data_IF_686057066837
#
_entry.id   IF_686057066837
#
_cell.length_a   1.000
_cell.length_b   1.000
_cell.length_c   1.000
_cell.angle_alpha   90.00
_cell.angle_beta   90.00
_cell.angle_gamma   90.00
#
_symmetry.space_group_name_H-M   'P 1'
#
loop_
_entity.id
_entity.type
_entity.pdbx_description
1 polymer ?
#
# COMPACT_ATOMS: atom_id res chain seq x y z
N UNK A 1 8.37 -0.70 8.23
CA UNK A 1 9.48 -0.32 7.34
C UNK A 1 9.07 1.39 6.96
N UNK A 2 10.16 2.20 6.69
CA UNK A 2 10.01 3.14 6.97
C UNK A 2 10.43 4.19 5.25
N UNK A 3 9.86 4.94 5.05
CA UNK A 3 10.41 5.72 3.43
C UNK A 3 9.62 6.52 2.92
N UNK A 4 9.69 7.06 1.75
CA UNK A 4 9.43 8.44 1.42
C UNK A 4 8.35 7.77 -0.11
N UNK A 5 7.45 8.18 0.11
CA UNK A 5 6.36 7.52 -1.32
C UNK A 5 7.08 8.60 -2.28
N UNK A 6 7.48 7.71 -3.51
CA UNK A 6 8.28 8.28 -5.30
C UNK A 6 7.15 7.62 -6.01
N UNK A 7 5.99 7.01 -5.93
CA UNK A 7 5.05 6.92 -7.15
C UNK A 7 3.63 6.63 -6.25
N UNK A 8 2.60 7.19 -6.90
CA UNK A 8 1.28 6.43 -6.24
C UNK A 8 0.08 6.51 -7.56
N UNK A 9 -0.17 4.94 -7.88
CA UNK A 9 -1.19 4.73 -8.87
C UNK A 9 -2.77 4.52 -8.70
N UNK A 10 -2.80 5.77 -7.40
CA UNK A 10 -4.58 5.91 -7.22
C UNK A 10 -5.27 4.82 -7.22
N UNK A 11 -6.85 5.20 -6.75
CA UNK A 11 -7.20 3.87 -6.21
C UNK A 11 -8.18 3.39 -7.54
N UNK A 12 -7.98 1.75 -7.76
CA UNK A 12 -8.60 1.06 -8.36
C UNK A 12 -9.39 -0.18 -7.85
N UNK A 13 -10.63 0.08 -8.41
CA UNK A 13 -11.60 -0.83 -8.42
C UNK A 13 -11.23 -2.20 -8.58
N UNK A 14 -11.75 -3.61 -7.94
CA UNK A 14 -10.89 -4.71 -8.51
C UNK A 14 -12.32 -6.21 -8.16
N UNK A 15 -12.65 -6.17 -9.03
CA UNK A 15 -13.68 -7.54 -8.93
C UNK A 15 -13.09 -8.82 -8.89
N UNK A 16 -13.15 -9.41 -7.69
CA UNK A 16 -12.58 -10.56 -7.92
C UNK A 16 -13.67 -11.93 -9.04
N UNK A 17 -12.79 -12.43 -10.03
CA UNK A 17 -13.76 -13.38 -11.30
C UNK A 17 -14.49 -14.67 -10.18
N UNK A 18 -13.82 -14.79 -8.94
CA UNK A 18 -14.48 -16.30 -8.39
C UNK A 18 -15.88 -16.17 -7.93
N UNK A 19 -15.55 -14.90 -6.64
CA UNK A 19 -16.73 -14.49 -6.06
C UNK A 19 -17.57 -13.43 -6.18
N UNK A 20 -16.89 -13.17 -7.23
CA UNK A 20 -17.93 -11.91 -7.71
C UNK A 20 -17.91 -10.17 -6.98
N UNK A 21 -17.23 -10.68 -5.92
CA UNK A 21 -16.80 -9.77 -4.49
C UNK A 21 -15.84 -8.45 -5.13
N UNK A 22 -16.50 -6.93 -5.36
CA UNK A 22 -15.54 -5.63 -5.38
C UNK A 22 -15.11 -5.32 -4.36
N UNK A 23 -13.91 -5.56 -4.72
CA UNK A 23 -12.65 -4.40 -3.66
C UNK A 23 -12.21 -3.30 -4.26
N UNK A 24 -11.67 -2.50 -3.36
CA UNK A 24 -10.79 -1.21 -3.68
C UNK A 24 -9.70 -1.29 -3.43
N UNK A 25 -8.65 -1.28 -4.48
CA UNK A 25 -7.01 -0.63 -3.86
C UNK A 25 -6.82 0.62 -4.26
N UNK A 26 -5.76 0.62 -3.47
CA UNK A 26 -4.43 1.67 -3.62
C UNK A 26 -3.40 1.28 -3.18
N UNK A 27 -2.45 2.00 -4.15
CA UNK A 27 -0.69 0.80 -4.63
C UNK A 27 -0.04 2.24 -5.15
N UNK A 28 0.91 2.26 -3.89
CA UNK A 28 1.85 3.34 -4.20
C UNK A 28 3.60 2.42 -4.14
N UNK A 29 4.24 3.06 -4.14
CA UNK A 29 5.81 3.11 -4.00
C UNK A 29 6.41 3.77 -2.78
N UNK A 30 6.89 3.56 -2.06
CA UNK A 30 7.68 3.66 -0.97
C UNK A 30 9.57 3.23 -1.47
N UNK A 31 10.14 3.80 -1.27
CA UNK A 31 11.65 4.29 -1.19
C UNK A 31 12.50 4.14 0.30
N UNK A 32 13.46 3.30 0.57
CA UNK A 32 14.34 3.63 1.52
C UNK A 32 15.76 4.47 1.10
N UNK A 33 16.81 4.48 1.88
CA UNK A 33 18.20 4.05 1.78
C UNK A 33 18.34 3.10 0.64
N UNK A 34 17.97 1.85 0.75
CA UNK A 34 18.17 0.00 0.75
C UNK A 34 17.52 0.30 -0.79
N UNK A 35 16.37 0.33 -0.88
CA UNK A 35 15.75 -0.70 -1.79
C UNK A 35 14.59 0.61 -2.07
N UNK A 36 13.23 0.10 -2.97
CA UNK A 36 11.92 0.36 -3.44
C UNK A 36 11.11 -0.33 -3.00
N UNK A 37 9.99 -0.53 -2.17
CA UNK A 37 8.72 -1.48 -2.23
C UNK A 37 7.35 -0.89 -2.55
N UNK A 38 6.90 -2.06 -3.14
CA UNK A 38 5.55 -1.39 -3.40
C UNK A 38 4.45 -1.83 -2.25
N UNK A 39 3.66 -1.15 -1.78
CA UNK A 39 2.44 -1.03 -1.07
C UNK A 39 1.12 -1.16 -1.50
N UNK A 40 0.55 -2.42 -1.50
CA UNK A 40 -0.97 -2.55 -2.14
C UNK A 40 -1.98 -2.33 -0.47
N UNK A 41 -2.94 -1.74 -0.62
CA UNK A 41 -3.95 -2.01 0.67
C UNK A 41 -5.10 -1.92 -0.03
N UNK A 42 -6.06 -2.19 0.76
CA UNK A 42 -6.92 -3.17 0.49
C UNK A 42 -8.47 -2.26 1.01
N UNK A 43 -9.67 -2.26 0.81
CA UNK A 43 -10.77 -1.77 1.29
C UNK A 43 -10.89 -0.58 2.21
N UNK A 44 -10.84 -1.29 3.36
CA UNK A 44 -11.44 -0.20 4.26
C UNK A 44 -10.30 0.88 5.51
N UNK A 45 -9.26 0.46 4.81
CA UNK A 45 -8.05 0.98 5.12
C UNK A 45 -7.99 2.45 4.23
N UNK A 46 -8.68 2.58 3.40
CA UNK A 46 -8.63 3.43 2.00
C UNK A 46 -9.35 4.69 2.49
N UNK A 47 -10.19 4.44 3.20
CA UNK A 47 -10.70 5.86 3.33
C UNK A 47 -10.08 6.47 4.18
N UNK A 48 -8.61 6.48 5.36
CA UNK A 48 -7.88 7.18 6.25
C UNK A 48 -6.55 7.51 5.39
N UNK A 49 -6.41 7.15 4.42
CA UNK A 49 -5.79 7.47 3.32
C UNK A 49 -5.40 9.05 3.03
N UNK A 50 -4.32 9.95 3.15
CA UNK A 50 -4.23 11.21 2.55
C UNK A 50 -4.76 11.01 0.81
N UNK A 51 -4.78 11.85 -0.27
CA UNK A 51 -5.08 11.86 -1.00
C UNK A 51 -4.12 12.31 -1.52
N UNK A 52 -3.00 12.83 -0.98
CA UNK A 52 -1.79 13.61 -1.78
C UNK A 52 -0.39 12.83 -1.08
N UNK A 53 -0.27 11.20 -1.02
CA UNK A 53 0.65 10.63 -0.91
C UNK A 53 2.24 11.19 -1.33
N UNK A 54 2.30 11.47 -2.09
CA UNK A 54 3.27 11.66 -3.19
C UNK A 54 4.23 12.83 -2.71
N UNK A 55 5.50 12.52 -2.40
CA UNK A 55 6.77 12.79 -1.67
C UNK A 55 6.53 13.00 -0.02
N UNK A 56 5.57 11.88 0.61
CA UNK A 56 5.17 12.12 2.16
C UNK A 56 5.91 10.87 2.50
N UNK A 57 6.92 11.09 4.00
CA UNK A 57 7.23 10.28 4.96
C UNK A 57 6.35 8.74 4.93
N UNK A 58 6.44 8.13 4.78
CA UNK A 58 5.53 7.06 5.59
C UNK A 58 5.92 5.58 6.02
N UNK A 59 5.54 5.40 7.42
CA UNK A 59 5.94 4.28 8.07
C UNK A 59 4.25 3.28 8.13
N UNK A 60 5.26 1.73 7.60
CA UNK A 60 4.22 0.64 8.42
C UNK A 60 4.95 0.16 9.06
N UNK A 61 3.72 -0.20 9.87
CA UNK A 61 4.09 -1.53 10.81
C UNK A 61 3.54 -2.50 10.77
N UNK A 62 3.76 -4.11 11.07
CA UNK A 62 2.77 -4.73 11.39
C UNK A 62 2.43 -5.49 9.37
N UNK A 63 3.04 -4.72 8.98
CA UNK A 63 2.32 -5.32 7.08
C UNK A 63 2.65 -6.85 6.66
N UNK A 64 1.86 -7.03 6.59
CA UNK A 64 1.89 -9.09 5.75
C UNK A 64 2.87 -8.61 4.52
N UNK A 65 3.67 -8.82 3.79
CA UNK A 65 5.00 -8.87 3.11
C UNK A 65 4.35 -10.04 2.04
N UNK A 66 4.36 -9.96 0.83
CA UNK A 66 4.39 -10.81 0.25
C UNK A 66 5.32 -10.71 -0.71
N UNK A 67 5.73 -11.52 -0.82
CA UNK A 67 7.09 -11.34 -2.70
C UNK A 67 6.51 -11.97 -3.80
N UNK A 68 6.54 -11.17 -4.77
CA UNK A 68 6.33 -11.64 -5.75
C UNK A 68 6.63 -10.93 -6.96
N UNK A 69 7.35 -12.03 -7.63
CA UNK A 69 8.89 -11.77 -8.54
C UNK A 69 9.27 -11.00 -7.75
N UNK A 70 9.59 -9.73 -8.54
CA UNK A 70 11.59 -8.93 -8.08
C UNK A 70 11.15 -7.49 -7.14
N UNK A 71 10.20 -8.02 -6.20
CA UNK A 71 9.20 -6.67 -5.64
C UNK A 71 9.05 -7.71 -4.18
N UNK A 72 8.94 -6.96 -3.11
CA UNK A 72 8.30 -7.02 -1.91
C UNK A 72 7.31 -6.27 -2.26
N UNK A 73 5.76 -6.43 -1.58
CA UNK A 73 4.70 -6.18 -1.67
C UNK A 73 4.44 -6.16 -0.11
N UNK A 74 3.76 -5.38 0.34
CA UNK A 74 3.13 -5.06 1.76
C UNK A 74 1.63 -4.61 1.95
N UNK A 75 0.81 -5.98 2.15
CA UNK A 75 0.00 -6.12 2.23
C UNK A 75 -0.89 -5.32 3.81
N UNK A 76 -1.77 -4.44 3.14
CA UNK A 76 -1.90 -3.69 5.26
C UNK A 76 -3.86 -4.48 4.78
N UNK A 77 -3.68 -5.11 6.26
CA UNK A 77 -4.68 -5.86 6.51
C UNK A 77 -5.51 -4.93 8.27
N UNK A 78 -6.55 -5.63 8.53
CA UNK A 78 -6.86 -5.18 10.09
C UNK A 78 -5.64 -4.78 10.88
N UNK A 79 -4.68 -5.41 11.48
CA UNK A 79 -3.69 -5.12 12.26
C UNK A 79 -2.71 -4.47 11.51
N UNK A 80 -2.58 -4.08 10.13
CA UNK A 80 -1.49 -3.31 10.15
C UNK A 80 -1.82 -1.62 10.48
N UNK A 81 -0.40 -0.83 10.64
CA UNK A 81 -0.58 0.29 11.15
C UNK A 81 0.36 1.14 10.16
N UNK A 82 -0.37 2.25 9.58
CA UNK A 82 0.67 3.73 8.52
C UNK A 82 0.10 4.70 9.27
N UNK A 83 1.43 5.47 9.27
CA UNK A 83 1.65 6.55 10.04
C UNK A 83 2.23 7.58 9.02
N UNK A 84 2.13 8.52 8.49
CA UNK A 84 2.01 9.91 7.91
C UNK A 84 2.86 10.82 8.75
N UNK A 85 4.28 11.88 7.70
CA UNK A 85 4.44 12.29 8.48
C UNK A 85 4.71 13.64 7.07
#
# INVERSE_FOLDING_TARGET
VEGVVIMDRGIVTTTSPMTGTTMIRRSFKIKDETNAVNVTIWNDKNDNIPEDLMNRTVRIRNGKTNHYNDYVSINVSGQTIIEYY
#
